data_IF_568130339284
#
_entry.id   IF_568130339284
#
_cell.length_a   1.000
_cell.length_b   1.000
_cell.length_c   1.000
_cell.angle_alpha   90.00
_cell.angle_beta   90.00
_cell.angle_gamma   90.00
#
_symmetry.space_group_name_H-M   'P 1'
#
loop_
_entity.id
_entity.type
_entity.pdbx_description
1 polymer ?
#
# COMPACT_ATOMS: atom_id res chain seq x y z
N UNK A 1 33.11 5.67 -5.78
CA UNK A 1 32.37 6.64 -5.01
C UNK A 1 33.70 6.55 -3.21
N UNK A 2 34.00 5.55 -2.93
CA UNK A 2 34.68 4.96 -1.77
C UNK A 2 36.13 5.22 -2.29
N UNK A 3 36.73 4.91 -3.45
CA UNK A 3 37.53 4.73 -4.07
C UNK A 3 37.60 5.95 -4.92
N UNK A 4 36.81 7.40 -4.89
CA UNK A 4 36.93 8.41 -5.30
C UNK A 4 36.78 9.83 -4.17
N UNK A 5 37.20 9.19 -2.51
CA UNK A 5 37.20 10.03 -1.64
C UNK A 5 36.12 10.82 -1.19
N UNK A 6 34.67 10.50 -1.42
CA UNK A 6 33.60 10.54 -0.44
C UNK A 6 33.42 10.14 1.07
N UNK A 7 32.92 11.11 1.53
CA UNK A 7 32.48 11.40 3.18
C UNK A 7 31.62 9.43 3.23
N UNK A 8 31.58 9.19 4.10
CA UNK A 8 30.49 8.18 4.66
C UNK A 8 29.31 8.58 4.37
N UNK A 9 28.81 10.05 4.72
CA UNK A 9 27.99 10.65 4.62
C UNK A 9 27.09 10.92 3.37
N UNK A 10 28.00 11.31 2.12
CA UNK A 10 27.45 11.18 0.68
C UNK A 10 27.54 10.43 0.32
N UNK A 11 28.46 9.14 0.42
CA UNK A 11 27.76 7.80 -0.01
C UNK A 11 26.66 7.41 0.72
N UNK A 12 26.04 7.43 1.78
CA UNK A 12 24.40 7.09 2.09
C UNK A 12 23.38 7.93 1.51
N UNK A 13 23.43 9.27 1.17
CA UNK A 13 22.95 9.65 0.56
C UNK A 13 22.55 10.14 -1.01
N UNK A 14 24.26 10.00 -1.70
CA UNK A 14 23.86 9.75 -2.99
C UNK A 14 23.99 8.47 -3.97
N UNK A 15 23.99 7.93 -3.30
CA UNK A 15 24.60 6.52 -3.74
C UNK A 15 23.51 5.02 -3.24
N UNK A 16 23.38 4.91 -1.46
CA UNK A 16 22.59 4.08 -0.91
C UNK A 16 21.08 4.54 -0.88
N UNK A 17 20.74 5.73 -0.21
CA UNK A 17 19.26 5.86 -0.80
C UNK A 17 19.01 5.86 -2.05
N UNK A 18 19.53 6.37 -3.16
CA UNK A 18 18.64 6.37 -4.31
C UNK A 18 18.67 4.85 -4.50
N UNK A 19 19.84 4.36 -4.72
CA UNK A 19 20.18 2.56 -4.97
C UNK A 19 18.60 1.78 -4.07
N UNK A 20 18.00 1.72 -2.53
CA UNK A 20 17.57 1.36 -1.59
C UNK A 20 16.32 1.99 -2.06
N UNK A 21 15.61 3.01 -3.14
CA UNK A 21 14.17 3.31 -3.19
C UNK A 21 13.65 2.56 -3.91
N UNK A 22 13.93 1.64 -5.25
CA UNK A 22 12.51 0.98 -5.52
C UNK A 22 12.60 -0.14 -4.53
N UNK A 23 13.04 -0.49 -3.61
CA UNK A 23 12.97 -1.78 -2.76
C UNK A 23 12.47 -1.21 -1.56
N UNK A 24 12.33 -0.29 -0.91
CA UNK A 24 11.44 0.18 0.00
C UNK A 24 10.11 0.81 -0.85
N UNK A 25 10.06 1.11 -2.19
CA UNK A 25 8.43 1.38 -2.58
C UNK A 25 7.80 -0.05 -2.91
N UNK A 26 8.56 -1.00 -3.20
CA UNK A 26 8.27 -2.40 -3.27
C UNK A 26 7.60 -2.97 -1.69
N UNK A 27 8.46 -2.41 -0.68
CA UNK A 27 8.02 -3.12 0.83
C UNK A 27 6.97 -2.19 1.35
N UNK A 28 6.79 -1.08 0.69
CA UNK A 28 5.63 -0.16 1.14
C UNK A 28 4.45 -0.77 0.75
N UNK A 29 4.26 -1.45 -1.09
CA UNK A 29 3.42 -1.72 -1.41
C UNK A 29 2.42 -2.63 -1.01
N UNK A 30 3.27 -3.66 -0.53
CA UNK A 30 3.11 -4.91 0.34
C UNK A 30 2.52 -4.51 1.62
N UNK A 31 3.16 -4.07 2.46
CA UNK A 31 3.00 -3.53 3.77
C UNK A 31 1.33 -3.07 4.13
N UNK A 32 1.30 -1.87 2.95
CA UNK A 32 0.01 -1.79 3.15
C UNK A 32 -1.31 -2.33 2.69
N UNK A 33 -0.72 -3.46 1.41
CA UNK A 33 -1.93 -4.36 1.58
C UNK A 33 -2.23 -5.37 2.85
N UNK A 34 -1.14 -5.01 3.70
CA UNK A 34 -1.64 -6.28 4.91
C UNK A 34 -2.31 -5.52 5.43
N UNK A 35 -2.01 -3.77 5.97
CA UNK A 35 -2.78 -3.38 6.63
C UNK A 35 -4.09 -2.88 6.21
N UNK A 36 -4.17 -3.13 4.95
CA UNK A 36 -5.65 -3.21 4.34
C UNK A 36 -6.68 -4.61 4.57
N UNK A 37 -6.47 -5.56 4.83
CA UNK A 37 -6.36 -6.81 5.67
C UNK A 37 -6.47 -6.97 6.65
N UNK A 38 -5.84 -6.35 6.96
CA UNK A 38 -5.54 -6.30 9.15
C UNK A 38 -6.91 -5.11 9.71
N UNK A 39 -7.31 -4.15 8.93
CA UNK A 39 -8.41 -3.27 9.07
C UNK A 39 -9.75 -3.87 8.62
N UNK A 40 -9.87 -4.62 7.76
CA UNK A 40 -11.05 -5.44 7.24
C UNK A 40 -11.27 -6.54 8.38
N UNK A 41 -10.27 -6.89 8.73
CA UNK A 41 -10.29 -8.12 9.65
C UNK A 41 -10.85 -7.59 11.50
N UNK A 42 -10.49 -6.54 11.73
CA UNK A 42 -10.65 -5.68 12.86
C UNK A 42 -12.19 -5.34 12.57
N UNK A 43 -12.78 -4.72 11.53
CA UNK A 43 -14.15 -4.60 11.39
C UNK A 43 -15.37 -5.35 11.53
N UNK A 44 -14.62 -6.88 10.92
CA UNK A 44 -15.58 -7.67 11.18
C UNK A 44 -15.54 -8.33 12.58
N UNK A 45 -14.33 -8.25 12.93
CA UNK A 45 -14.71 -9.03 14.49
C UNK A 45 -15.20 -7.63 15.72
N UNK A 46 -15.05 -6.77 15.51
CA UNK A 46 -15.10 -5.50 15.90
C UNK A 46 -15.83 -4.80 15.78
N UNK A 47 -16.01 -4.22 14.63
CA UNK A 47 -16.66 -3.06 14.37
C UNK A 47 -18.08 -3.04 14.47
N UNK A 48 -18.82 -1.57 14.70
CA UNK A 48 -20.29 -1.51 14.66
C UNK A 48 -20.61 -1.25 12.92
N UNK A 49 -19.88 -0.51 12.43
CA UNK A 49 -19.92 -0.11 11.19
C UNK A 49 -18.88 -0.11 10.24
N UNK A 50 -18.41 -0.28 9.04
CA UNK A 50 -17.61 -0.74 8.02
C UNK A 50 -18.17 -1.69 6.76
N UNK A 51 -17.05 -1.61 5.78
CA UNK A 51 -17.73 -2.72 4.64
C UNK A 51 -17.35 -3.94 5.26
N UNK A 52 -16.09 -4.42 5.73
CA UNK A 52 -16.39 -5.47 6.52
C UNK A 52 -17.33 -6.13 7.54
N UNK A 53 -17.84 -4.99 7.95
CA UNK A 53 -19.00 -5.15 9.32
C UNK A 53 -20.70 -5.79 8.18
N UNK A 54 -20.56 -4.87 7.09
CA UNK A 54 -21.51 -5.28 6.08
C UNK A 54 -21.51 -6.40 5.50
N UNK A 55 -20.26 -7.31 5.00
CA UNK A 55 -20.41 -8.39 4.94
C UNK A 55 -20.80 -9.35 6.10
N UNK A 56 -20.36 -9.14 6.99
CA UNK A 56 -20.60 -10.05 8.24
C UNK A 56 -21.98 -10.06 8.77
N UNK A 57 -22.39 -8.90 9.00
CA UNK A 57 -23.62 -8.70 8.95
C UNK A 57 -24.90 -9.37 8.12
N UNK A 58 -24.29 -9.11 6.86
CA UNK A 58 -25.14 -9.53 5.84
C UNK A 58 -25.47 -11.18 5.50
N UNK A 59 -24.00 -11.87 5.98
CA UNK A 59 -24.05 -13.55 5.92
C UNK A 59 -24.33 -13.94 6.63
N UNK A 60 -24.45 -13.45 8.14
CA UNK A 60 -25.59 -13.84 9.27
C UNK A 60 -26.92 -13.71 9.13
N UNK A 61 -27.14 -12.69 8.38
CA UNK A 61 -28.77 -12.33 8.09
C UNK A 61 -28.79 -13.07 6.54
N UNK A 62 -28.20 -14.23 6.17
CA UNK A 62 -28.40 -14.80 4.90
C UNK A 62 -28.56 -13.93 3.50
N UNK A 63 -28.22 -12.68 3.40
CA UNK A 63 -28.61 -11.47 2.51
C UNK A 63 -27.27 -11.49 1.23
N UNK A 64 -27.33 -12.60 0.31
CA UNK A 64 -26.16 -12.79 -0.50
C UNK A 64 -25.76 -11.22 -1.19
N UNK A 65 -26.92 -10.54 -1.47
CA UNK A 65 -26.74 -8.94 -2.53
C UNK A 65 -25.93 -8.50 -1.61
N UNK A 66 -26.38 -8.30 -0.07
CA UNK A 66 -25.39 -7.56 0.91
C UNK A 66 -23.88 -7.97 0.73
N UNK A 67 -23.53 -9.15 0.95
CA UNK A 67 -21.98 -9.65 0.68
C UNK A 67 -21.60 -9.50 -0.50
N UNK A 68 -22.07 -9.26 -1.62
CA UNK A 68 -21.69 -9.45 -2.85
C UNK A 68 -21.41 -7.58 -3.20
N UNK A 69 -22.32 -6.67 -2.94
CA UNK A 69 -22.03 -5.33 -2.79
C UNK A 69 -20.88 -5.44 -1.94
N UNK A 70 -21.16 -5.68 -0.20
CA UNK A 70 -19.69 -5.30 0.39
C UNK A 70 -18.19 -5.86 -0.40
N UNK A 71 -18.27 -6.77 -1.24
CA UNK A 71 -17.30 -7.65 -2.60
C UNK A 71 -17.04 -6.58 -3.01
N UNK A 72 -17.66 -6.08 -3.91
CA UNK A 72 -17.52 -5.07 -4.93
C UNK A 72 -17.13 -3.54 -4.33
N UNK A 73 -17.83 -3.14 -3.58
CA UNK A 73 -17.23 -1.93 -2.70
C UNK A 73 -15.53 -1.91 -1.56
N UNK A 74 -15.29 -3.18 -1.54
CA UNK A 74 -13.83 -3.57 -0.95
C UNK A 74 -12.75 -3.29 -2.15
N UNK A 75 -13.34 -4.27 -3.38
CA UNK A 75 -12.86 -3.91 -4.68
C UNK A 75 -12.34 -2.63 -4.68
N UNK A 76 -13.20 -2.43 -4.93
CA UNK A 76 -13.16 -0.32 -5.28
C UNK A 76 -12.53 0.87 -4.46
N UNK A 77 -12.90 0.36 -3.09
CA UNK A 77 -11.91 0.99 -2.01
C UNK A 77 -10.47 0.65 -2.18
N UNK A 78 -10.04 -0.62 -2.69
CA UNK A 78 -8.49 -0.99 -2.76
C UNK A 78 -8.05 -0.17 -3.92
N UNK A 79 -9.06 -0.07 -4.99
CA UNK A 79 -8.45 0.50 -6.72
C UNK A 79 -8.23 2.12 -6.27
N UNK A 80 -9.03 2.84 -5.69
CA UNK A 80 -8.93 3.95 -4.75
C UNK A 80 -7.58 4.49 -4.20
N UNK A 81 -7.44 3.20 -3.47
CA UNK A 81 -6.34 3.30 -2.29
C UNK A 81 -4.95 3.04 -2.59
N UNK A 82 -5.26 2.47 -4.22
CA UNK A 82 -3.85 2.41 -4.52
C UNK A 82 -3.58 3.15 -5.76
N UNK A 83 -4.73 3.78 -6.11
CA UNK A 83 -4.54 4.71 -6.91
C UNK A 83 -3.63 6.25 -6.49
N UNK A 84 -4.62 6.39 -4.65
CA UNK A 84 -4.54 7.89 -3.89
C UNK A 84 -3.33 7.39 -3.02
N UNK A 85 -2.60 6.13 -3.36
CA UNK A 85 -1.16 5.96 -1.94
C UNK A 85 -0.16 5.77 -3.44
N UNK A 86 -0.30 4.89 -4.02
CA UNK A 86 0.99 4.56 -4.72
C UNK A 86 1.38 5.30 -6.06
N UNK A 87 0.39 5.90 -6.12
CA UNK A 87 0.95 6.68 -7.57
C UNK A 87 1.51 7.77 -7.25
N UNK A 88 1.61 8.39 -5.96
CA UNK A 88 2.41 9.84 -5.43
C UNK A 88 3.63 9.05 -4.42
N UNK A 89 3.69 8.16 -4.08
CA UNK A 89 4.65 7.45 -3.47
C UNK A 89 5.66 7.07 -4.73
N UNK A 90 5.11 6.48 -6.12
CA UNK A 90 5.98 6.30 -7.46
C UNK A 90 6.04 7.03 -8.16
N UNK A 91 6.08 8.69 -8.08
CA UNK A 91 6.11 10.02 -8.90
C UNK A 91 7.37 10.52 -7.76
N UNK A 92 7.13 10.79 -6.42
CA UNK A 92 7.76 11.53 -5.56
C UNK A 92 9.02 10.95 -5.58
N UNK A 93 9.05 9.59 -5.56
CA UNK A 93 10.25 8.55 -5.49
C UNK A 93 11.17 8.08 -7.07
N UNK A 94 10.27 8.06 -8.00
CA UNK A 94 11.19 7.78 -9.17
C UNK A 94 11.40 8.96 -9.83
N UNK A 95 10.64 9.99 -9.78
CA UNK A 95 10.99 10.85 -10.83
C UNK A 95 12.30 12.04 -9.93
N UNK A 96 12.43 11.82 -9.10
CA UNK A 96 13.23 12.19 -8.56
C UNK A 96 14.53 11.94 -8.73
N UNK A 97 14.97 10.42 -9.07
CA UNK A 97 16.01 9.95 -8.97
C UNK A 97 17.08 9.01 -9.97
N UNK A 98 15.06 8.84 -10.97
CA UNK A 98 15.83 8.72 -12.06
C UNK A 98 16.00 7.72 -12.87
N UNK A 99 16.22 6.54 -11.97
CA UNK A 99 16.51 5.17 -12.13
C UNK A 99 15.20 4.12 -12.79
N UNK A 100 14.58 4.18 -14.15
CA UNK A 100 14.21 3.34 -14.73
C UNK A 100 15.26 3.11 -16.04
N UNK A 101 16.01 1.85 -15.60
CA UNK A 101 16.53 1.66 -16.65
C UNK A 101 15.80 0.72 -17.29
N UNK A 102 15.12 0.51 -18.59
CA UNK A 102 14.07 0.03 -18.78
C UNK A 102 14.88 -1.53 -19.82
#
# INVERSE_FOLDING_TARGET
VRTLGASRYQIIRDVLLPGAMPSIATGSRLSIGFAWRAVIAGEMLAGREGLGWMIFTGQDADRTSEVILGMVLIGLSWIVLDHYLLRPLEADTIERWGLVQR
#
